data_IF_490608574834
#
_entry.id   IF_490608574834
#
_cell.length_a   1.000
_cell.length_b   1.000
_cell.length_c   1.000
_cell.angle_alpha   90.00
_cell.angle_beta   90.00
_cell.angle_gamma   90.00
#
_symmetry.space_group_name_H-M   'P 1'
#
loop_
_entity.id
_entity.type
_entity.pdbx_description
1 polymer ?
#
# COMPACT_ATOMS: atom_id res chain seq x y z
N UNK A 1 -14.70 -11.10 2.85
CA UNK A 1 -13.86 -11.82 4.17
C UNK A 1 -13.29 -11.16 4.89
N UNK A 2 -12.50 -10.11 3.74
CA UNK A 2 -12.14 -8.95 4.26
C UNK A 2 -13.03 -8.04 4.48
N UNK A 3 -13.17 -7.47 5.81
CA UNK A 3 -13.67 -6.16 5.78
C UNK A 3 -13.22 -4.86 6.86
N UNK A 4 -13.56 -4.09 6.22
CA UNK A 4 -13.27 -2.84 7.25
C UNK A 4 -14.29 -1.42 7.43
N UNK A 5 -14.12 -0.75 8.24
CA UNK A 5 -14.88 0.45 8.63
C UNK A 5 -14.23 1.98 8.73
N UNK A 6 -14.83 2.77 8.53
CA UNK A 6 -14.53 4.15 8.79
C UNK A 6 -15.53 4.95 9.27
N UNK A 7 -15.39 5.94 10.29
CA UNK A 7 -16.04 7.26 10.80
C UNK A 7 -16.04 8.53 9.66
N UNK A 8 -14.83 8.51 9.16
CA UNK A 8 -14.37 9.60 8.18
C UNK A 8 -13.65 9.21 7.15
N UNK A 9 -14.41 9.67 5.80
CA UNK A 9 -13.77 9.52 4.78
C UNK A 9 -12.83 9.29 4.11
N UNK A 10 -11.75 10.23 4.57
CA UNK A 10 -10.09 10.14 4.83
C UNK A 10 -9.97 8.98 5.26
N UNK A 11 -9.66 8.36 5.98
CA UNK A 11 -9.34 6.99 6.59
C UNK A 11 -9.93 5.78 5.92
N UNK A 12 -10.91 5.62 4.82
CA UNK A 12 -11.39 4.75 4.09
C UNK A 12 -10.18 3.87 3.50
N UNK A 13 -9.32 4.30 2.97
CA UNK A 13 -8.19 3.62 2.18
C UNK A 13 -7.17 3.04 3.32
N UNK A 14 -6.95 4.18 4.30
CA UNK A 14 -5.72 3.41 5.27
C UNK A 14 -5.89 2.22 5.97
N UNK A 15 -7.74 2.27 6.39
CA UNK A 15 -8.39 1.38 7.03
C UNK A 15 -8.35 -0.25 6.12
N UNK A 16 -8.59 -0.02 4.88
CA UNK A 16 -8.70 -0.72 3.52
C UNK A 16 -7.57 -1.51 3.87
N UNK A 17 -6.29 -0.68 3.38
CA UNK A 17 -5.16 -1.34 3.73
C UNK A 17 -4.66 -2.31 4.97
N UNK A 18 -4.80 -1.66 6.22
CA UNK A 18 -4.39 -2.35 6.94
C UNK A 18 -5.27 -4.03 7.20
N UNK A 19 -6.39 -3.81 6.71
CA UNK A 19 -7.35 -4.97 6.63
C UNK A 19 -7.10 -6.11 5.93
N UNK A 20 -6.58 -5.09 4.42
CA UNK A 20 -6.33 -6.22 3.34
C UNK A 20 -4.90 -7.39 3.62
N UNK A 21 -3.95 -6.06 4.87
CA UNK A 21 -2.54 -6.77 4.93
C UNK A 21 -2.71 -7.93 6.17
N UNK A 22 -3.56 -7.55 7.22
CA UNK A 22 -4.02 -8.64 7.79
C UNK A 22 -4.57 -9.88 7.34
N UNK A 23 -5.56 -9.63 6.40
CA UNK A 23 -6.07 -10.62 5.68
C UNK A 23 -5.14 -11.34 5.26
N UNK A 24 -4.51 -11.40 4.47
CA UNK A 24 -3.40 -12.14 3.16
C UNK A 24 -2.12 -12.02 4.35
N UNK A 25 -2.03 -12.49 6.10
CA UNK A 25 -0.88 -12.38 6.34
C UNK A 25 -0.94 -13.96 6.38
N UNK A 26 -0.10 -14.65 5.66
CA UNK A 26 0.26 -15.35 5.89
C UNK A 26 -0.36 -16.94 5.21
N UNK A 27 -1.13 -16.23 4.25
CA UNK A 27 -2.05 -17.01 3.20
C UNK A 27 -1.52 -17.00 1.92
N UNK A 28 -2.14 -17.91 0.96
CA UNK A 28 -1.41 -17.89 -0.43
C UNK A 28 -2.73 -16.82 -1.05
N UNK A 29 -2.17 -15.78 -1.94
CA UNK A 29 -2.67 -14.78 -2.60
C UNK A 29 -3.80 -15.66 -3.09
N UNK A 30 -4.70 -15.10 -3.30
CA UNK A 30 -5.95 -15.03 -4.44
C UNK A 30 -5.42 -14.77 -6.22
N UNK A 31 -5.36 -15.36 -7.01
CA UNK A 31 -5.52 -14.92 -8.12
C UNK A 31 -5.93 -13.46 -8.45
N UNK A 32 -5.35 -12.31 -9.02
CA UNK A 32 -5.88 -11.50 -9.27
C UNK A 32 -6.65 -11.19 -10.54
N UNK A 33 -7.64 -10.62 -10.39
CA UNK A 33 -9.04 -10.53 -11.49
C UNK A 33 -8.68 -9.15 -11.85
N UNK A 34 -9.10 -7.99 -13.23
CA UNK A 34 -8.79 -7.67 -13.99
C UNK A 34 -10.46 -6.16 -13.52
N UNK A 35 -10.28 -5.03 -13.07
CA UNK A 35 -11.10 -4.36 -12.48
C UNK A 35 -12.25 -4.61 -13.00
N UNK A 36 -12.37 -4.52 -14.52
CA UNK A 36 -14.13 -4.74 -15.41
C UNK A 36 -14.29 -6.08 -14.98
N UNK A 37 -13.24 -7.15 -14.67
CA UNK A 37 -14.38 -8.23 -14.09
C UNK A 37 -14.75 -8.22 -13.10
N UNK A 38 -14.35 -7.58 -11.94
CA UNK A 38 -14.84 -7.28 -10.86
C UNK A 38 -16.39 -6.38 -11.04
N UNK A 39 -16.24 -5.47 -11.98
CA UNK A 39 -17.27 -4.60 -11.84
C UNK A 39 -18.60 -5.02 -12.44
N UNK A 40 -18.20 -6.26 -13.72
CA UNK A 40 -18.99 -7.07 -14.18
C UNK A 40 -19.68 -8.55 -13.16
N UNK A 41 -19.49 -8.89 -11.89
CA UNK A 41 -19.65 -9.71 -11.38
C UNK A 41 -21.26 -9.45 -10.73
N UNK A 42 -22.23 -10.42 -10.89
CA UNK A 42 -23.65 -9.86 -10.92
C UNK A 42 -23.83 -9.38 -9.31
N UNK A 43 -22.56 -10.01 -8.08
CA UNK A 43 -23.12 -9.48 -7.09
C UNK A 43 -22.61 -8.03 -7.01
N UNK A 44 -21.34 -7.80 -7.45
CA UNK A 44 -21.36 -6.35 -7.31
C UNK A 44 -21.70 -5.03 -7.88
N UNK A 45 -22.01 -5.86 -9.40
CA UNK A 45 -23.25 -4.84 -10.13
C UNK A 45 -24.34 -4.59 -9.40
N UNK A 46 -24.58 -5.43 -8.70
CA UNK A 46 -25.70 -5.00 -8.07
C UNK A 46 -25.22 -3.73 -6.67
N UNK A 47 -24.25 -4.17 -5.99
CA UNK A 47 -23.85 -3.45 -5.32
C UNK A 47 -23.71 -1.57 -5.61
N UNK A 48 -23.01 -1.77 -6.55
CA UNK A 48 -22.77 -0.51 -7.38
C UNK A 48 -23.98 -0.21 -8.25
N UNK A 49 -25.27 -0.50 -8.56
CA UNK A 49 -26.31 0.06 -8.91
C UNK A 49 -27.03 0.39 -8.14
N UNK A 50 -26.58 0.17 -6.76
CA UNK A 50 -27.40 0.52 -5.10
C UNK A 50 -26.71 1.88 -4.85
N UNK A 51 -25.81 2.26 -5.54
CA UNK A 51 -24.60 3.22 -5.05
C UNK A 51 -23.51 3.26 -4.63
N UNK A 52 -23.11 2.02 -4.87
CA UNK A 52 -21.30 1.61 -3.96
C UNK A 52 -20.05 1.73 -5.28
N UNK A 53 -19.32 1.63 -4.81
CA UNK A 53 -18.22 2.27 -5.61
C UNK A 53 -16.90 1.21 -5.47
N UNK A 54 -16.18 1.27 -6.53
CA UNK A 54 -14.99 0.36 -6.11
C UNK A 54 -13.83 1.70 -6.33
N UNK A 55 -12.90 1.26 -5.18
CA UNK A 55 -11.39 1.97 -4.57
C UNK A 55 -10.31 0.64 -5.14
N UNK A 56 -9.27 0.98 -6.02
CA UNK A 56 -8.14 0.08 -5.71
C UNK A 56 -6.81 0.66 -4.59
N UNK A 57 -7.50 -0.83 -3.99
CA UNK A 57 -6.17 -0.65 -2.87
C UNK A 57 -5.12 -1.44 -2.71
N UNK A 58 -3.93 -0.58 -3.00
CA UNK A 58 -2.58 -1.20 -2.94
C UNK A 58 -2.10 -2.73 -1.84
N UNK A 59 -1.77 -3.56 -2.20
CA UNK A 59 -1.22 -4.82 -1.42
C UNK A 59 -0.02 -4.46 -1.61
N UNK A 60 0.62 -3.60 -0.59
CA UNK A 60 2.24 -3.42 0.23
C UNK A 60 2.52 -4.82 1.06
N UNK A 61 2.91 -5.34 0.12
CA UNK A 61 3.60 -7.12 0.76
C UNK A 61 5.18 -6.21 1.53
N UNK A 62 5.08 -7.11 2.62
CA UNK A 62 6.67 -7.08 2.74
C UNK A 62 7.91 -8.43 3.12
N UNK A 63 7.25 -8.96 1.41
CA UNK A 63 7.96 -9.86 1.07
C UNK A 63 9.22 -9.95 0.95
N UNK A 64 9.62 -10.43 1.65
CA UNK A 64 11.71 -10.32 2.60
C UNK A 64 12.63 -10.59 1.37
N UNK A 65 12.29 -9.95 0.06
CA UNK A 65 13.62 -9.77 -0.76
C UNK A 65 13.71 -7.91 -0.88
N UNK A 66 14.91 -7.85 -0.73
CA UNK A 66 15.64 -6.66 -0.89
C UNK A 66 16.46 -6.42 -2.57
N UNK A 67 15.55 -6.11 -3.52
CA UNK A 67 16.05 -5.73 -4.65
C UNK A 67 16.78 -4.29 -5.06
N UNK A 68 17.94 -4.27 -5.49
CA UNK A 68 19.06 -3.43 -5.80
C UNK A 68 18.25 -2.66 -6.82
N UNK A 69 18.34 -1.17 -6.75
CA UNK A 69 17.88 -0.22 -7.43
C UNK A 69 19.43 0.48 -7.76
N UNK A 70 19.35 0.93 -9.22
CA UNK A 70 20.09 2.12 -9.10
C UNK A 70 19.31 3.50 -9.14
N UNK A 71 19.40 4.48 -8.04
CA UNK A 71 18.83 6.11 -8.54
C UNK A 71 19.78 6.98 -8.60
N UNK A 72 19.49 7.42 -9.51
CA UNK A 72 20.02 9.43 -9.81
C UNK A 72 19.31 10.48 -8.89
N UNK A 73 19.78 11.15 -7.51
CA UNK A 73 19.53 12.20 -6.76
C UNK A 73 20.80 12.97 -6.89
N UNK A 74 20.10 13.98 -6.52
CA UNK A 74 21.01 15.35 -6.38
C UNK A 74 21.87 15.41 -4.93
N UNK A 75 22.72 15.64 -5.36
CA UNK A 75 24.26 15.67 -3.74
C UNK A 75 23.59 16.22 -2.73
N UNK A 76 23.25 16.82 -2.51
CA UNK A 76 22.57 17.58 -1.46
C UNK A 76 20.56 16.60 -1.36
N UNK A 77 20.43 16.08 -1.58
CA UNK A 77 19.48 15.10 -1.22
C UNK A 77 19.83 13.70 -0.86
N UNK A 78 21.17 13.64 -1.33
CA UNK A 78 21.85 12.47 -1.02
C UNK A 78 22.08 12.82 0.59
N UNK A 79 23.15 13.56 0.81
CA UNK A 79 23.62 14.32 2.49
C UNK A 79 22.07 14.26 2.94
N UNK A 80 21.23 14.95 2.55
CA UNK A 80 19.98 14.96 3.76
C UNK A 80 19.47 13.65 4.26
N UNK A 81 19.68 12.64 3.07
CA UNK A 81 19.08 11.02 3.27
C UNK A 81 20.15 10.59 4.58
N UNK A 82 21.34 10.94 4.11
CA UNK A 82 22.62 10.26 5.12
C UNK A 82 22.16 10.69 6.53
N UNK A 83 22.01 11.99 6.94
CA UNK A 83 21.43 12.66 8.33
C UNK A 83 20.78 12.39 8.30
N UNK A 84 19.75 12.14 7.94
CA UNK A 84 18.47 11.61 8.44
C UNK A 84 18.67 10.03 9.06
N UNK A 85 18.95 9.42 7.75
CA UNK A 85 19.24 7.86 8.37
C UNK A 85 19.83 7.91 9.72
N UNK A 86 21.49 8.36 9.66
CA UNK A 86 21.76 8.64 10.93
C UNK A 86 21.44 9.02 12.08
N UNK A 87 20.80 9.84 12.20
CA UNK A 87 20.16 10.34 13.41
C UNK A 87 18.87 8.75 14.09
N UNK A 88 18.25 8.55 12.84
CA UNK A 88 17.35 7.16 13.43
C UNK A 88 17.88 5.97 13.65
N UNK A 89 19.27 6.21 13.46
CA UNK A 89 19.85 4.60 12.99
C UNK A 89 19.33 3.35 12.49
N UNK A 90 19.40 4.20 10.81
CA UNK A 90 18.93 3.28 9.92
C UNK A 90 19.72 3.76 8.63
N UNK A 91 19.91 2.44 7.81
CA UNK A 91 20.48 2.60 6.35
C UNK A 91 20.08 3.36 5.32
N UNK A 92 20.93 3.95 5.16
CA UNK A 92 19.83 4.47 3.66
C UNK A 92 18.91 4.20 2.80
N UNK A 93 19.18 2.91 2.62
CA UNK A 93 17.88 1.93 2.24
C UNK A 93 16.56 1.65 2.61
N UNK A 94 16.72 1.53 4.17
CA UNK A 94 16.13 1.52 5.11
C UNK A 94 14.96 2.53 5.23
N UNK A 95 15.71 4.21 5.54
CA UNK A 95 15.06 5.07 5.61
C UNK A 95 13.77 5.51 4.49
N UNK A 96 14.85 4.94 2.89
CA UNK A 96 14.36 5.21 1.96
C UNK A 96 13.23 4.50 1.51
N UNK A 97 13.01 3.24 1.74
CA UNK A 97 12.12 2.40 2.24
C UNK A 97 11.01 2.86 3.20
N UNK A 98 11.31 3.00 4.21
CA UNK A 98 9.88 3.85 5.22
C UNK A 98 9.72 4.95 4.63
N UNK A 99 10.47 5.77 4.29
CA UNK A 99 9.71 6.88 3.35
C UNK A 99 8.85 6.81 1.93
N UNK A 100 9.21 6.26 1.43
CA UNK A 100 8.47 5.00 0.48
C UNK A 100 7.42 4.33 1.01
N UNK A 101 7.03 3.75 2.01
CA UNK A 101 5.87 3.25 2.58
C UNK A 101 5.24 4.00 2.85
N UNK A 102 5.47 5.27 4.12
CA UNK A 102 4.49 5.86 4.76
C UNK A 102 4.32 6.59 3.33
N UNK A 103 4.76 7.54 2.68
CA UNK A 103 4.04 8.10 1.18
C UNK A 103 3.35 7.20 0.66
N UNK A 104 2.96 5.68 0.58
CA UNK A 104 2.10 4.64 -0.02
C UNK A 104 1.46 4.29 0.91
N UNK A 105 1.04 4.67 1.51
CA UNK A 105 0.33 4.35 2.97
C UNK A 105 -0.76 6.04 3.18
N UNK A 106 0.23 7.08 2.45
CA UNK A 106 -0.62 8.62 3.25
C UNK A 106 -0.88 8.98 4.38
N UNK A 107 0.72 8.53 5.30
CA UNK A 107 1.06 9.14 6.27
C UNK A 107 1.84 10.33 6.22
#
# INVERSE_FOLDING_TARGET
>A
GCFSASDREEDIVKNAIEALLLHLEGEEHPAARQVYEVACDPAVAQELASGSYLISIPLVTTKHRSVRVNLSLDKGIVEAIDNAAQLRGLSRSAFLAEAAQNEIQGR
#
